data_IF_746135544740
#
_entry.id   IF_746135544740
#
_cell.length_a   1.000
_cell.length_b   1.000
_cell.length_c   1.000
_cell.angle_alpha   90.00
_cell.angle_beta   90.00
_cell.angle_gamma   90.00
#
_symmetry.space_group_name_H-M   'P 1'
#
loop_
_entity.id
_entity.type
_entity.pdbx_description
1 polymer ?
#
# COMPACT_ATOMS: atom_id res chain seq x y z
N UNK A 1 -12.48 13.86 -8.44
CA UNK A 1 -13.24 12.75 -8.56
C UNK A 1 -14.67 12.70 -8.65
N UNK A 2 -14.97 13.96 -8.21
CA UNK A 2 -16.61 14.50 -8.67
C UNK A 2 -17.06 14.56 -10.15
N UNK A 3 -15.69 14.63 -11.45
CA UNK A 3 -16.13 14.90 -12.29
C UNK A 3 -15.87 13.86 -13.21
N UNK A 4 -15.17 12.51 -12.74
CA UNK A 4 -14.49 11.44 -12.97
C UNK A 4 -15.54 9.89 -12.94
N UNK A 5 -16.30 10.33 -11.88
CA UNK A 5 -16.99 9.31 -11.10
C UNK A 5 -18.61 9.42 -11.16
N UNK A 6 -19.39 8.70 -11.61
CA UNK A 6 -20.90 8.89 -11.34
C UNK A 6 -21.37 7.69 -11.39
N UNK A 7 -22.35 7.81 -9.92
CA UNK A 7 -23.00 6.66 -9.28
C UNK A 7 -24.42 6.82 -10.02
N UNK A 8 -24.50 5.12 -9.97
CA UNK A 8 -25.79 4.52 -10.77
C UNK A 8 -26.38 3.49 -9.98
N UNK A 9 -27.23 3.88 -10.43
CA UNK A 9 -28.62 2.62 -10.06
C UNK A 9 -28.65 1.56 -10.55
N UNK A 10 -28.30 0.13 -10.34
CA UNK A 10 -27.84 -0.91 -11.12
C UNK A 10 -29.30 -2.10 -10.78
N UNK A 11 -30.50 -2.63 -11.65
CA UNK A 11 -30.83 -4.51 -11.30
C UNK A 11 -29.45 -5.26 -11.10
N UNK A 12 -29.74 -5.95 -10.22
CA UNK A 12 -28.93 -7.27 -10.06
C UNK A 12 -29.47 -8.61 -10.09
N UNK A 13 -29.24 -9.30 -11.36
CA UNK A 13 -29.99 -10.43 -11.19
C UNK A 13 -28.92 -11.73 -10.23
N UNK A 14 -29.77 -12.70 -10.63
CA UNK A 14 -29.02 -14.14 -9.71
C UNK A 14 -28.04 -14.65 -10.13
N UNK A 15 -26.58 -14.53 -9.61
CA UNK A 15 -25.34 -15.04 -9.69
C UNK A 15 -25.94 -16.60 -10.89
N UNK A 16 -25.04 -16.51 -11.37
CA UNK A 16 -24.83 -17.65 -12.70
C UNK A 16 -23.46 -18.54 -12.22
N UNK A 17 -23.56 -19.81 -12.37
CA UNK A 17 -22.60 -20.75 -12.31
C UNK A 17 -21.14 -20.39 -12.43
N UNK A 18 -20.11 -20.49 -11.00
CA UNK A 18 -19.05 -19.90 -10.51
C UNK A 18 -18.80 -18.71 -10.27
N UNK A 19 -20.31 -18.14 -9.96
CA UNK A 19 -20.70 -17.02 -9.67
C UNK A 19 -20.86 -17.00 -7.68
N UNK A 20 -20.60 -15.96 -7.22
CA UNK A 20 -21.28 -15.51 -5.94
C UNK A 20 -21.40 -14.20 -6.18
N UNK A 21 -22.71 -13.66 -5.76
CA UNK A 21 -23.23 -12.53 -5.12
C UNK A 21 -22.64 -11.72 -3.64
N UNK A 22 -22.18 -10.95 -3.78
CA UNK A 22 -21.48 -10.16 -2.63
C UNK A 22 -22.07 -8.65 -2.18
N UNK A 23 -22.04 -8.82 -0.87
CA UNK A 23 -22.54 -7.39 -0.38
C UNK A 23 -21.22 -6.92 0.25
N UNK A 24 -20.74 -5.57 -0.20
CA UNK A 24 -19.39 -5.26 0.17
C UNK A 24 -19.52 -4.43 1.69
N UNK A 25 -18.79 -5.12 2.64
CA UNK A 25 -18.50 -4.56 3.54
C UNK A 25 -17.49 -3.13 3.77
N UNK A 26 -16.11 -3.64 3.18
CA UNK A 26 -15.16 -2.62 3.15
C UNK A 26 -14.15 -2.96 2.02
N UNK A 27 -14.28 -1.72 1.31
CA UNK A 27 -12.90 -1.68 0.23
C UNK A 27 -11.55 -1.05 0.35
N UNK A 28 -10.40 -1.57 -0.04
CA UNK A 28 -9.15 -0.60 0.01
C UNK A 28 -9.38 0.44 -0.56
N UNK A 29 -8.67 1.38 0.03
CA UNK A 29 -8.63 2.98 -1.38
C UNK A 29 -7.21 2.56 -1.21
N UNK A 30 -6.65 2.24 -2.43
CA UNK A 30 -4.77 2.22 -2.39
C UNK A 30 -4.31 3.27 -3.16
N UNK A 31 -3.19 3.35 -3.14
CA UNK A 31 -2.80 4.67 -4.08
C UNK A 31 -2.29 3.98 -5.68
N UNK A 32 -2.37 3.18 -5.69
CA UNK A 32 -2.07 2.53 -6.86
C UNK A 32 -3.59 2.42 -7.91
N UNK A 33 -4.77 2.95 -6.95
CA UNK A 33 -5.96 2.84 -8.07
C UNK A 33 -5.87 4.37 -8.92
N UNK A 34 -4.96 4.94 -8.50
CA UNK A 34 -4.47 6.27 -9.54
C UNK A 34 -4.09 6.26 -10.45
N UNK A 35 -3.54 5.28 -10.43
CA UNK A 35 -3.13 4.20 -11.68
C UNK A 35 -3.88 3.94 -12.73
N UNK A 36 -4.97 3.11 -12.37
CA UNK A 36 -5.51 2.40 -12.52
C UNK A 36 -6.65 3.18 -13.53
N UNK A 37 -7.15 4.67 -13.24
CA UNK A 37 -7.79 5.91 -13.80
C UNK A 37 -6.80 6.59 -14.74
N UNK A 38 -5.56 5.98 -15.40
CA UNK A 38 -5.00 7.29 -15.73
C UNK A 38 -5.12 5.94 -17.10
N UNK A 39 -4.73 6.46 -18.49
CA UNK A 39 -4.27 5.89 -19.60
C UNK A 39 -3.04 5.37 -19.87
N UNK A 40 -2.39 4.78 -18.84
CA UNK A 40 -0.82 4.59 -18.29
C UNK A 40 -1.36 2.80 -18.52
N UNK A 41 -0.44 2.31 -19.89
CA UNK A 41 -0.13 1.30 -20.35
C UNK A 41 1.11 0.39 -19.46
N UNK A 42 2.08 1.12 -18.86
CA UNK A 42 2.96 0.88 -18.52
C UNK A 42 3.24 0.19 -16.63
N UNK A 43 1.93 0.54 -16.19
CA UNK A 43 1.03 -0.17 -14.87
C UNK A 43 1.67 -1.87 -14.96
N UNK A 44 1.03 -2.43 -13.60
CA UNK A 44 1.06 -3.98 -13.62
C UNK A 44 -0.91 -4.15 -13.71
N UNK A 45 -1.36 -3.30 -13.55
CA UNK A 45 -2.89 -3.56 -13.45
C UNK A 45 -3.32 -2.41 -14.95
N UNK A 46 -3.92 -3.14 -16.16
CA UNK A 46 -4.25 -2.00 -17.11
C UNK A 46 -5.22 -0.69 -16.50
N UNK A 47 -5.36 0.11 -17.41
CA UNK A 47 -6.64 0.73 -17.26
C UNK A 47 -8.00 0.44 -17.15
N UNK A 48 -8.56 0.90 -15.88
CA UNK A 48 -10.19 0.57 -16.22
C UNK A 48 -10.72 1.25 -17.32
N UNK A 49 -11.63 0.86 -17.76
CA UNK A 49 -12.37 1.37 -19.26
C UNK A 49 -13.70 2.50 -18.71
N UNK A 50 -13.38 3.22 -19.60
CA UNK A 50 -14.44 4.16 -19.53
C UNK A 50 -15.98 3.82 -19.40
N UNK A 51 -16.89 4.34 -18.76
CA UNK A 51 -17.62 3.45 -18.35
C UNK A 51 -17.92 1.86 -17.66
N UNK A 52 -16.95 1.69 -16.92
CA UNK A 52 -16.83 0.40 -16.19
C UNK A 52 -17.06 1.06 -14.82
N UNK A 53 -17.29 0.08 -13.87
CA UNK A 53 -17.31 0.11 -12.46
C UNK A 53 -16.10 0.16 -11.84
N UNK A 54 -15.80 0.98 -11.08
CA UNK A 54 -14.43 1.05 -10.34
C UNK A 54 -14.24 -0.20 -9.35
N UNK A 55 -12.44 -0.98 -9.26
CA UNK A 55 -12.45 -1.74 -8.62
C UNK A 55 -11.57 -1.63 -7.36
N UNK A 56 -11.86 -2.78 -6.81
CA UNK A 56 -10.42 -2.52 -5.55
C UNK A 56 -10.41 -4.06 -4.87
N UNK A 57 -9.41 -4.54 -4.18
CA UNK A 57 -9.18 -5.12 -2.71
C UNK A 57 -10.69 -4.95 -2.07
N UNK A 58 -11.67 -6.08 -1.22
CA UNK A 58 -12.34 -5.82 -0.56
C UNK A 58 -13.08 -6.78 0.36
N UNK A 59 -13.36 -6.46 1.50
CA UNK A 59 -14.43 -7.59 2.09
C UNK A 59 -15.46 -7.35 1.87
N UNK A 60 -16.28 -8.71 1.53
CA UNK A 60 -17.88 -8.87 1.48
C UNK A 60 -18.24 -9.99 2.34
N UNK A 61 -19.89 -9.64 2.54
CA UNK A 61 -20.67 -10.90 2.72
C UNK A 61 -21.13 -11.42 1.46
N UNK A 62 -20.85 -12.53 1.66
CA UNK A 62 -21.85 -13.97 0.08
C UNK A 62 -23.21 -13.59 1.00
N UNK A 63 -24.02 -13.14 0.03
CA UNK A 63 -25.72 -12.75 -0.32
C UNK A 63 -25.88 -14.29 -0.74
N UNK A 64 -25.89 -15.08 -1.26
CA UNK A 64 -26.04 -15.97 -2.45
C UNK A 64 -25.24 -16.47 -3.37
N UNK A 65 -24.88 -18.02 -3.50
CA UNK A 65 -24.04 -18.55 -4.06
C UNK A 65 -24.43 -19.62 -5.38
N UNK A 66 -23.84 -19.45 -6.55
CA UNK A 66 -23.80 -20.41 -7.14
C UNK A 66 -22.88 -20.95 -7.69
N UNK A 67 -21.64 -21.24 -6.76
CA UNK A 67 -20.67 -22.21 -6.39
C UNK A 67 -20.44 -22.62 -5.51
N UNK A 68 -20.51 -24.21 -4.78
CA UNK A 68 -20.98 -24.82 -3.49
C UNK A 68 -19.95 -24.64 -2.54
N UNK A 69 -18.27 -24.05 -3.23
CA UNK A 69 -17.56 -24.25 -2.05
C UNK A 69 -17.78 -22.26 -1.06
N UNK A 70 -18.71 -21.61 -1.55
CA UNK A 70 -19.46 -20.71 -0.35
C UNK A 70 -20.91 -20.41 -0.38
N UNK A 71 -20.84 -20.23 0.99
CA UNK A 71 -22.09 -20.29 1.61
C UNK A 71 -22.40 -18.44 1.79
N UNK A 72 -23.73 -18.58 2.10
CA UNK A 72 -24.24 -17.60 2.33
C UNK A 72 -23.90 -16.94 3.87
N UNK A 73 -23.65 -15.91 3.72
CA UNK A 73 -22.78 -15.37 5.25
C UNK A 73 -21.46 -16.15 5.65
N UNK A 74 -20.94 -16.05 4.72
CA UNK A 74 -19.37 -16.21 4.29
C UNK A 74 -18.91 -15.28 4.17
N UNK A 75 -17.45 -14.46 5.26
CA UNK A 75 -16.80 -13.21 5.14
C UNK A 75 -15.97 -13.92 4.00
N UNK A 76 -15.99 -13.11 2.75
CA UNK A 76 -15.26 -13.27 1.58
C UNK A 76 -13.80 -12.27 1.62
N UNK A 77 -12.83 -12.09 0.99
CA UNK A 77 -11.81 -11.07 0.37
C UNK A 77 -11.19 -11.73 -1.05
N UNK A 78 -11.62 -10.41 -2.16
CA UNK A 78 -11.45 -10.15 -3.06
C UNK A 78 -11.17 -9.05 -3.72
N UNK A 79 -11.03 -8.81 -5.11
CA UNK A 79 -10.76 -7.84 -5.64
C UNK A 79 -12.46 -7.94 -6.62
N UNK A 80 -13.10 -7.01 -6.14
CA UNK A 80 -14.28 -6.59 -6.27
C UNK A 80 -14.73 -5.07 -6.51
N UNK A 81 -15.59 -4.86 -7.04
CA UNK A 81 -16.42 -3.20 -7.80
C UNK A 81 -16.79 -2.47 -6.36
N UNK A 82 -16.60 -1.26 -6.74
CA UNK A 82 -17.12 -0.02 -5.82
C UNK A 82 -18.62 -0.61 -5.80
N UNK A 83 -19.41 -1.12 -5.50
CA UNK A 83 -21.11 -1.36 -5.49
C UNK A 83 -21.54 -1.84 -3.91
N UNK A 84 -22.02 -1.81 -3.71
CA UNK A 84 -23.30 -2.01 -2.61
C UNK A 84 -23.43 -3.64 -2.15
N UNK A 85 -23.69 -3.84 -3.99
CA UNK A 85 -23.72 -5.78 -4.00
C UNK A 85 -23.04 -5.55 -5.41
N UNK A 86 -22.75 -7.15 -5.76
CA UNK A 86 -21.83 -7.12 -6.95
C UNK A 86 -22.01 -9.21 -7.38
N UNK A 87 -22.42 -9.70 -8.61
CA UNK A 87 -21.53 -10.46 -8.45
C UNK A 87 -20.53 -10.81 -9.38
N UNK A 88 -19.83 -11.29 -8.55
CA UNK A 88 -18.55 -11.67 -8.81
C UNK A 88 -18.32 -13.28 -8.95
N UNK A 89 -17.56 -13.43 -10.01
CA UNK A 89 -16.21 -14.61 -10.00
C UNK A 89 -15.58 -14.57 -9.03
N UNK A 90 -16.29 -16.27 -8.57
CA UNK A 90 -15.96 -16.97 -7.24
C UNK A 90 -14.31 -17.13 -7.10
N UNK A 91 -13.78 -17.37 -8.18
CA UNK A 91 -12.18 -18.09 -8.28
C UNK A 91 -11.16 -16.32 -7.94
N UNK A 92 -11.52 -15.64 -8.01
CA UNK A 92 -11.50 -14.05 -7.12
C UNK A 92 -11.79 -13.67 -5.79
N UNK A 93 -12.21 -14.96 -5.35
CA UNK A 93 -12.12 -14.21 -3.67
C UNK A 93 -12.00 -15.85 -3.00
N UNK A 94 -11.24 -15.70 -1.82
CA UNK A 94 -11.24 -16.01 -0.41
C UNK A 94 -12.41 -16.35 0.52
N UNK A 95 -12.69 -17.38 1.25
CA UNK A 95 -13.27 -17.53 2.18
C UNK A 95 -12.55 -16.90 3.35
N UNK A 96 -12.79 -16.55 4.32
CA UNK A 96 -11.64 -15.99 5.49
C UNK A 96 -12.72 -17.25 7.09
N UNK A 97 -11.19 -17.29 7.46
CA UNK A 97 -11.90 -17.94 8.53
C UNK A 97 -12.37 -16.97 9.45
N UNK A 98 -13.09 -17.11 10.66
CA UNK A 98 -13.92 -15.97 11.57
C UNK A 98 -13.11 -16.47 12.70
N UNK A 99 -13.02 -15.28 13.33
CA UNK A 99 -12.58 -15.00 14.82
C UNK A 99 -11.41 -14.01 14.95
N UNK A 100 -10.96 -13.18 14.16
CA UNK A 100 -9.78 -11.98 14.19
C UNK A 100 -11.47 -11.04 14.96
N UNK A 101 -10.63 -10.33 15.98
CA UNK A 101 -11.54 -9.37 17.06
C UNK A 101 -11.51 -8.34 15.62
N UNK A 102 -11.03 -8.13 14.71
CA UNK A 102 -10.89 -6.55 13.54
C UNK A 102 -11.29 -7.33 11.95
N UNK A 103 -11.85 -7.21 11.45
CA UNK A 103 -12.15 -7.66 9.88
C UNK A 103 -11.30 -6.92 8.90
N UNK A 104 -10.96 -5.92 9.50
CA UNK A 104 -10.42 -4.54 8.71
C UNK A 104 -8.43 -5.30 8.76
N UNK A 105 -8.40 -5.72 9.66
CA UNK A 105 -7.11 -6.32 9.63
C UNK A 105 -6.77 -7.45 8.25
N UNK A 106 -7.49 -7.82 7.43
CA UNK A 106 -7.55 -8.66 6.47
C UNK A 106 -6.99 -8.08 5.39
N UNK A 107 -8.05 -6.83 5.46
CA UNK A 107 -7.03 -5.54 4.55
C UNK A 107 -5.84 -5.00 4.27
N UNK A 108 -5.48 -4.98 5.77
CA UNK A 108 -4.11 -3.80 6.11
C UNK A 108 -3.21 -4.80 6.26
N UNK A 109 -3.09 -5.43 8.31
CA UNK A 109 -2.05 -6.30 8.34
C UNK A 109 -1.97 -7.85 7.50
N UNK A 110 -2.65 -8.25 7.18
CA UNK A 110 -3.03 -9.80 7.08
C UNK A 110 -3.54 -9.32 5.34
N UNK A 111 -3.39 -8.47 4.76
CA UNK A 111 -3.55 -8.00 3.36
C UNK A 111 -2.28 -7.51 2.70
N UNK A 112 -2.51 -7.65 1.77
CA UNK A 112 -1.85 -6.68 0.76
C UNK A 112 -0.52 -5.95 1.05
N UNK A 113 -0.94 -4.52 1.73
CA UNK A 113 0.08 -3.87 2.38
C UNK A 113 1.04 -4.44 3.73
N UNK A 114 0.29 -5.45 4.16
CA UNK A 114 0.83 -6.54 5.28
C UNK A 114 1.90 -7.07 4.44
N UNK A 115 1.81 -7.99 3.32
CA UNK A 115 2.48 -8.43 2.86
C UNK A 115 3.47 -7.53 1.77
N UNK A 116 3.50 -6.82 1.68
CA UNK A 116 4.22 -5.24 0.65
C UNK A 116 5.03 -5.23 2.06
N UNK A 117 4.84 -5.11 2.82
CA UNK A 117 5.55 -4.69 3.79
C UNK A 117 6.51 -5.47 4.30
N UNK A 118 6.06 -6.84 5.11
CA UNK A 118 7.23 -7.50 4.87
C UNK A 118 8.12 -8.27 4.00
N UNK A 119 7.79 -8.38 2.67
CA UNK A 119 8.58 -8.68 2.12
C UNK A 119 9.34 -7.64 1.51
N UNK A 120 9.19 -6.03 1.51
CA UNK A 120 9.91 -4.91 1.70
C UNK A 120 11.20 -5.05 2.88
N UNK A 121 10.24 -5.13 3.76
CA UNK A 121 11.17 -5.24 4.72
C UNK A 121 12.47 -6.42 4.92
N UNK A 122 11.84 -7.70 4.91
CA UNK A 122 12.34 -8.93 5.61
C UNK A 122 13.34 -9.56 4.47
N UNK A 123 12.55 -9.40 2.76
CA UNK A 123 13.27 -10.32 2.25
C UNK A 123 14.39 -9.40 1.11
N UNK A 124 14.12 -7.78 0.85
CA UNK A 124 14.82 -7.24 -0.18
C UNK A 124 15.35 -6.29 1.18
N UNK A 125 15.01 -5.37 2.30
CA UNK A 125 15.58 -5.27 3.62
C UNK A 125 16.89 -5.71 4.23
N UNK A 126 16.09 -6.40 4.79
CA UNK A 126 17.27 -7.81 4.88
C UNK A 126 17.81 -7.30 6.24
N UNK A 127 17.23 -6.72 7.56
CA UNK A 127 17.30 -5.90 8.40
C UNK A 127 18.21 -6.24 9.40
N UNK A 128 19.29 -5.83 9.83
CA UNK A 128 20.11 -6.24 11.51
C UNK A 128 19.53 -5.20 12.57
N UNK A 129 19.88 -5.55 13.56
CA UNK A 129 19.46 -5.27 15.10
C UNK A 129 20.52 -4.05 14.74
N UNK A 130 20.12 -2.56 15.20
CA UNK A 130 21.07 -1.74 15.57
C UNK A 130 21.11 -0.70 14.31
N UNK A 131 20.41 -1.46 12.78
CA UNK A 131 20.63 -0.51 11.73
C UNK A 131 19.30 0.72 11.81
N UNK A 132 20.02 1.70 10.95
CA UNK A 132 19.00 2.60 10.73
C UNK A 132 18.31 2.59 9.38
N UNK A 133 16.78 2.51 9.72
CA UNK A 133 15.35 1.97 8.78
C UNK A 133 14.96 3.64 9.14
N UNK A 134 14.94 4.21 7.74
CA UNK A 134 14.13 5.21 7.14
C UNK A 134 12.96 4.76 6.50
N UNK A 135 11.87 4.92 6.59
CA UNK A 135 10.52 4.69 5.34
C UNK A 135 9.61 6.47 5.32
N UNK A 136 9.81 6.18 3.85
CA UNK A 136 8.85 7.82 3.22
C UNK A 136 7.25 6.88 3.63
N UNK A 137 6.47 8.17 3.45
CA UNK A 137 5.02 8.22 3.89
C UNK A 137 4.79 7.24 4.70
N UNK A 138 5.47 7.22 6.27
CA UNK A 138 5.61 6.80 7.05
C UNK A 138 4.07 6.24 8.04
N UNK A 139 2.88 7.39 7.62
CA UNK A 139 1.89 7.00 8.34
C UNK A 139 1.22 6.69 7.08
N UNK A 140 1.22 6.10 6.16
CA UNK A 140 0.48 5.69 5.16
C UNK A 140 0.41 3.93 5.60
N UNK A 141 -0.82 3.17 4.91
CA UNK A 141 -1.14 1.96 5.08
C UNK A 141 0.30 1.41 5.36
N UNK A 142 0.71 1.33 4.14
CA UNK A 142 2.40 0.15 3.90
C UNK A 142 3.03 0.78 4.81
N UNK A 143 3.55 2.33 4.63
CA UNK A 143 5.10 2.70 5.73
C UNK A 143 5.03 2.43 7.20
N UNK A 144 3.36 2.47 7.81
CA UNK A 144 3.40 2.38 9.02
C UNK A 144 4.03 0.67 9.32
N UNK A 145 3.38 0.24 8.87
CA UNK A 145 3.67 -1.61 8.58
C UNK A 145 4.64 -1.81 8.67
N UNK A 146 6.00 -1.30 7.83
CA UNK A 146 6.72 -1.32 7.47
C UNK A 146 7.57 -0.93 8.74
N UNK A 147 7.67 0.21 9.07
CA UNK A 147 8.52 0.39 10.33
C UNK A 147 7.94 -0.51 11.29
N UNK A 148 7.34 -0.36 11.79
CA UNK A 148 6.84 -1.47 12.83
C UNK A 148 7.55 -2.98 12.57
N UNK A 149 7.53 -3.52 11.58
CA UNK A 149 8.07 -4.83 11.71
C UNK A 149 9.48 -4.33 11.81
N UNK A 150 10.08 -3.41 10.92
CA UNK A 150 11.39 -3.17 11.30
C UNK A 150 11.92 -3.01 12.55
N UNK A 151 11.44 -2.52 13.53
CA UNK A 151 11.13 -2.10 15.27
C UNK A 151 11.08 -3.41 15.57
N UNK A 152 10.42 -4.70 15.04
CA UNK A 152 10.67 -5.79 15.66
C UNK A 152 11.73 -6.33 15.40
N UNK A 153 12.19 -6.18 14.35
CA UNK A 153 13.71 -6.55 13.73
C UNK A 153 14.79 -6.18 14.25
N UNK A 154 14.69 -5.26 15.29
CA UNK A 154 15.22 -4.09 15.72
C UNK A 154 16.06 -3.09 15.50
N UNK A 155 15.90 -2.93 14.48
CA UNK A 155 16.41 -1.47 13.64
C UNK A 155 16.13 -0.46 14.83
N UNK A 156 16.78 0.61 14.45
CA UNK A 156 16.04 1.86 14.90
C UNK A 156 15.24 2.91 14.31
N UNK A 157 14.34 2.76 13.94
CA UNK A 157 13.27 3.19 13.21
C UNK A 157 13.01 4.99 12.93
N UNK A 158 13.31 5.47 11.55
CA UNK A 158 12.77 6.85 11.44
C UNK A 158 11.69 7.08 10.28
N UNK A 159 10.79 7.82 10.66
CA UNK A 159 9.86 7.62 9.71
C UNK A 159 9.76 9.20 9.33
N UNK A 160 9.52 9.28 8.00
CA UNK A 160 8.95 10.62 6.80
C UNK A 160 7.06 10.88 7.21
N UNK A 161 7.41 12.21 7.81
CA UNK A 161 5.53 12.14 7.83
C UNK A 161 5.09 13.92 6.91
N UNK A 162 3.96 14.11 6.53
CA UNK A 162 3.82 15.55 5.85
C UNK A 162 2.84 16.75 7.12
N UNK A 163 2.98 15.96 8.60
CA UNK A 163 2.73 16.73 9.60
C UNK A 163 2.97 16.51 10.75
N UNK A 164 2.99 17.15 11.79
CA UNK A 164 3.66 17.02 13.03
C UNK A 164 2.66 16.29 13.91
N UNK A 165 1.48 15.97 13.22
CA UNK A 165 -0.07 15.18 14.27
C UNK A 165 0.80 13.48 13.92
N UNK A 166 0.82 13.08 12.17
CA UNK A 166 1.43 12.56 12.04
C UNK A 166 2.63 11.94 11.98
N UNK A 167 4.18 12.70 12.73
CA UNK A 167 4.94 12.29 13.58
C UNK A 167 4.93 11.74 15.03
N UNK A 168 4.02 12.73 15.53
CA UNK A 168 3.76 12.29 16.97
C UNK A 168 2.65 11.03 16.81
N UNK A 169 1.77 10.69 16.20
CA UNK A 169 1.33 9.17 15.34
C UNK A 169 2.32 8.21 15.94
N UNK A 170 3.13 8.28 14.88
CA UNK A 170 4.13 7.63 14.52
C UNK A 170 5.41 7.09 16.05
N UNK A 171 5.45 7.93 16.39
CA UNK A 171 6.70 8.00 17.68
C UNK A 171 5.64 7.76 18.94
N UNK A 172 4.73 7.97 18.94
CA UNK A 172 3.61 7.75 20.51
C UNK A 172 2.94 6.19 20.28
N UNK A 173 2.52 6.25 19.53
CA UNK A 173 1.72 5.27 19.29
C UNK A 173 2.34 3.95 18.28
N UNK A 174 3.04 3.95 17.43
CA UNK A 174 3.83 2.67 15.94
C UNK A 174 5.18 2.61 17.16
N UNK A 175 5.48 3.80 17.99
CA UNK A 175 6.69 3.24 18.54
C UNK A 175 8.17 3.38 17.65
N UNK A 176 7.35 4.31 16.84
CA UNK A 176 9.33 5.11 16.40
C UNK A 176 9.99 5.42 16.66
N UNK A 177 11.34 5.60 16.62
CA UNK A 177 12.65 6.28 17.42
C UNK A 177 12.19 7.61 17.04
N UNK A 178 12.09 8.06 15.89
CA UNK A 178 12.00 9.35 15.47
C UNK A 178 11.22 9.51 13.78
N UNK A 179 10.41 10.88 14.31
CA UNK A 179 9.81 11.39 13.18
C UNK A 179 10.06 12.40 12.79
N UNK A 180 9.90 12.58 11.35
CA UNK A 180 10.75 13.93 10.82
C UNK A 180 9.53 14.52 9.75
N UNK A 181 9.16 15.41 10.16
CA UNK A 181 7.95 16.40 9.16
C UNK A 181 8.75 16.94 7.93
N UNK A 182 8.50 16.59 7.34
CA UNK A 182 9.17 16.69 5.81
C UNK A 182 8.82 18.01 4.61
N UNK A 183 7.77 18.86 5.07
CA UNK A 183 7.56 19.83 4.89
C UNK A 183 8.34 20.67 5.45
N UNK A 184 8.60 20.49 7.33
CA UNK A 184 8.87 21.92 7.88
C UNK A 184 10.00 21.86 8.20
N UNK A 185 11.05 20.86 8.26
CA UNK A 185 12.36 20.24 8.60
C UNK A 185 13.01 20.33 7.30
N UNK A 186 14.12 20.79 7.36
CA UNK A 186 15.24 20.13 6.19
C UNK A 186 15.77 18.88 6.45
N UNK A 187 15.31 17.89 5.38
CA UNK A 187 15.30 16.74 5.62
C UNK A 187 16.63 16.63 5.42
N UNK A 188 17.55 16.89 4.68
CA UNK A 188 19.19 16.92 4.56
C UNK A 188 19.85 16.53 5.93
N UNK A 189 19.88 18.01 6.32
CA UNK A 189 20.01 17.98 8.05
C UNK A 189 19.71 17.55 9.09
N UNK A 190 18.10 17.11 8.76
CA UNK A 190 17.92 16.06 9.85
C UNK A 190 18.04 14.38 9.70
N UNK A 191 18.36 14.35 8.54
CA UNK A 191 18.75 12.81 8.45
C UNK A 191 20.44 12.85 8.86
N UNK A 192 21.41 14.03 8.42
CA UNK A 192 23.00 13.91 8.85
C UNK A 192 22.60 13.74 11.00
N UNK A 193 21.61 14.79 11.38
CA UNK A 193 22.19 14.78 12.38
C UNK A 193 21.45 13.52 13.32
N UNK A 194 20.10 12.68 12.89
CA UNK A 194 19.88 11.91 13.24
C UNK A 194 20.60 10.42 12.85
N UNK A 195 21.11 10.23 11.36
CA UNK A 195 21.77 9.18 11.08
C UNK A 195 23.38 9.52 10.72
N UNK A 196 24.29 9.99 11.91
CA UNK A 196 25.73 10.21 11.22
C UNK A 196 26.16 9.75 10.48
N UNK A 197 26.13 8.25 10.88
CA UNK A 197 26.65 7.20 9.98
C UNK A 197 25.83 6.57 8.88
N UNK A 198 24.85 7.06 8.47
CA UNK A 198 23.64 7.52 7.36
C UNK A 198 22.89 6.12 7.30
N UNK A 199 21.66 6.13 6.39
CA UNK A 199 20.95 5.02 6.47
C UNK A 199 21.23 3.99 5.98
N UNK A 200 20.76 2.87 6.88
CA UNK A 200 21.02 1.37 6.23
C UNK A 200 20.06 0.80 5.37
N UNK A 201 19.12 1.54 5.47
CA UNK A 201 17.67 0.74 4.95
C UNK A 201 17.00 1.91 4.71
N UNK A 202 16.63 2.34 3.34
CA UNK A 202 15.22 3.29 2.82
C UNK A 202 13.76 2.54 2.22
N UNK A 203 13.16 2.02 3.23
CA UNK A 203 11.80 1.97 2.39
C UNK A 203 10.84 3.05 1.68
N UNK A 204 11.04 2.74 0.39
CA UNK A 204 10.80 3.99 0.00
C UNK A 204 9.01 3.78 -1.17
N UNK A 205 8.45 5.15 -0.50
CA UNK A 205 7.28 4.64 -1.08
C UNK A 205 6.88 5.79 -2.11
N UNK A 206 7.97 6.76 -1.91
CA UNK A 206 7.45 8.22 -2.54
C UNK A 206 8.13 8.27 -3.86
N UNK A 207 9.03 7.64 -3.87
CA UNK A 207 10.97 8.76 -5.00
C UNK A 207 10.74 10.15 -5.21
N UNK A 208 10.88 10.60 -6.02
CA UNK A 208 11.08 12.20 -6.28
C UNK A 208 12.21 12.31 -5.44
N UNK A 209 12.21 13.94 -5.08
CA UNK A 209 12.80 14.61 -4.69
C UNK A 209 13.71 14.10 -2.97
N UNK A 210 12.59 13.32 -2.29
CA UNK A 210 12.78 12.09 -1.21
C UNK A 210 13.62 11.44 -1.69
N UNK A 211 13.90 10.52 -2.58
CA UNK A 211 14.68 9.63 -2.69
C UNK A 211 15.83 10.26 -3.06
N UNK A 212 16.26 11.66 -3.52
CA UNK A 212 17.16 12.35 -4.49
C UNK A 212 18.35 12.64 -2.86
N UNK A 213 17.72 13.17 -1.92
CA UNK A 213 18.22 13.69 -0.90
C UNK A 213 18.97 12.46 -0.11
N UNK A 214 17.90 11.28 0.44
CA UNK A 214 18.18 10.03 0.45
C UNK A 214 19.25 9.53 0.20
N UNK A 215 19.73 9.18 -1.02
CA UNK A 215 20.62 8.83 -1.88
C UNK A 215 21.72 9.50 -1.42
N UNK A 216 22.08 10.50 -0.84
CA UNK A 216 23.10 11.64 -0.72
C UNK A 216 23.54 11.04 0.88
N UNK A 217 22.45 10.55 2.04
CA UNK A 217 22.31 9.83 3.17
C UNK A 217 23.01 8.74 3.73
N UNK A 218 22.90 8.04 2.37
CA UNK A 218 23.15 6.34 2.79
C UNK A 218 24.20 5.53 3.42
N UNK A 219 24.25 5.24 4.39
CA UNK A 219 25.27 4.06 4.55
C UNK A 219 26.19 3.22 3.52
N UNK A 220 27.28 2.64 3.88
CA UNK A 220 27.58 2.19 3.18
C UNK A 220 27.18 0.51 2.92
N UNK A 221 26.79 0.01 1.51
CA UNK A 221 26.25 -1.19 1.66
C UNK A 221 24.49 -0.87 1.48
N UNK A 222 24.10 -0.21 2.04
CA UNK A 222 22.50 0.90 2.38
C UNK A 222 21.95 -0.19 0.98
N UNK A 223 20.30 -0.42 1.65
CA UNK A 223 19.11 -1.18 0.64
C UNK A 223 18.03 -0.19 0.59
N UNK A 224 17.66 -0.43 -0.67
CA UNK A 224 16.22 0.55 -0.93
C UNK A 224 15.59 -0.55 -1.03
N UNK A 225 14.49 -1.14 -0.64
CA UNK A 225 13.10 -1.48 -0.57
C UNK A 225 12.41 -0.36 -1.83
N UNK A 226 12.52 -0.54 -2.98
CA UNK A 226 11.45 0.23 -3.59
C UNK A 226 9.99 0.03 -3.65
N UNK A 227 9.18 0.43 -3.13
CA UNK A 227 7.69 0.00 -2.56
C UNK A 227 6.69 0.75 -3.55
N UNK A 228 6.84 2.29 -3.97
CA UNK A 228 5.73 2.45 -4.80
C UNK A 228 6.76 4.11 -5.06
N UNK A 229 5.93 4.96 -5.98
CA UNK A 229 6.69 5.83 -6.80
C UNK A 229 5.36 7.40 -6.51
N UNK A 230 4.77 7.74 -5.26
CA UNK A 230 3.60 8.63 -5.19
C UNK A 230 4.01 9.67 -5.73
N UNK A 231 5.01 10.16 -5.54
CA UNK A 231 5.93 11.84 -6.24
C UNK A 231 5.11 11.48 -7.54
N UNK A 232 5.50 10.21 -8.18
CA UNK A 232 5.61 10.46 -9.60
C UNK A 232 4.11 10.13 -10.38
N UNK A 233 3.27 9.77 -9.55
CA UNK A 233 1.94 9.02 -9.92
C UNK A 233 1.04 10.26 -11.48
N UNK A 234 1.05 11.25 -10.77
CA UNK A 234 0.45 12.25 -11.73
C UNK A 234 1.91 12.77 -12.49
N UNK A 235 2.62 12.64 -12.92
CA UNK A 235 3.49 12.98 -13.31
C UNK A 235 3.95 11.86 -14.83
N UNK A 236 3.87 12.59 -16.09
CA UNK A 236 3.98 11.76 -17.40
C UNK A 236 5.26 11.50 -17.61
N UNK A 237 6.41 11.19 -16.64
CA UNK A 237 7.43 10.93 -17.47
C UNK A 237 8.57 10.11 -16.07
N UNK A 238 8.00 9.14 -16.10
CA UNK A 238 9.21 8.06 -15.75
C UNK A 238 10.51 7.87 -16.97
N UNK A 239 11.39 8.86 -16.81
CA UNK A 239 12.30 8.72 -17.55
C UNK A 239 13.06 7.06 -17.13
N UNK A 240 12.68 6.35 -17.47
CA UNK A 240 13.82 5.23 -17.02
C UNK A 240 15.54 5.97 -17.43
N UNK A 241 16.33 6.02 -16.71
CA UNK A 241 17.49 6.24 -16.83
C UNK A 241 18.02 5.35 -17.74
N UNK A 242 18.54 5.55 -18.73
CA UNK A 242 19.24 3.98 -19.44
C UNK A 242 20.17 3.53 -18.64
N UNK A 243 20.08 2.46 -18.57
CA UNK A 243 21.48 1.43 -18.18
C UNK A 243 22.77 1.72 -18.77
N UNK A 244 23.89 1.59 -17.93
CA UNK A 244 24.99 1.88 -18.92
C UNK A 244 25.19 0.43 -19.78
N UNK A 245 24.09 -0.40 -19.85
CA UNK A 245 24.36 -1.44 -20.72
C UNK A 245 23.60 -1.01 -21.92
N UNK A 246 22.47 0.18 -22.15
CA UNK A 246 22.12 0.58 -23.63
C UNK A 246 23.10 1.45 -24.03
N UNK A 247 24.22 1.95 -24.13
CA UNK A 247 24.70 1.98 -24.79
C UNK A 247 26.14 1.62 -25.56
#
# INVERSE_FOLDING_TARGET
FEEALELVDEEISDPVNGQIQIKLKIISMDAGTRMWMSDRQDSYQPPIELGSSMVGVCLAEVIKSANSDFKEGDLVRGFGEWADFANVDSDSFLVLEKGLDCDEAYLSALGLNGWTAYVGVMEVGKPKPGENFLVSAAAGATGSLAGQIAKKAGCRVIGLAGSDEKCEWLTKDLGFDIAINYKTENLDEALKKHCPDGVDIYFDNVAGDILDIVMQNLALNARIPLCGLLAQYNNCLLYTSPSPRDR
#
